data_IF_175387264045
#
_entry.id   IF_175387264045
#
_cell.length_a   1.000
_cell.length_b   1.000
_cell.length_c   1.000
_cell.angle_alpha   90.00
_cell.angle_beta   90.00
_cell.angle_gamma   90.00
#
_symmetry.space_group_name_H-M   'P 1'
#
loop_
_entity.id
_entity.type
_entity.pdbx_description
1 polymer ?
#
# COMPACT_ATOMS: atom_id res chain seq x y z
N UNK A 1 -34.00 44.55 35.53
CA UNK A 1 -33.53 44.28 34.30
C UNK A 1 -32.21 43.60 34.27
N UNK A 2 -32.19 42.64 34.20
CA UNK A 2 -30.66 41.51 33.62
C UNK A 2 -30.37 41.75 32.15
N UNK A 3 -28.78 42.62 31.76
CA UNK A 3 -29.06 42.02 30.45
C UNK A 3 -28.72 41.18 29.89
N UNK A 4 -29.30 40.61 28.88
CA UNK A 4 -28.61 39.54 27.90
C UNK A 4 -27.36 40.01 27.68
N UNK A 5 -26.24 38.99 27.42
CA UNK A 5 -25.62 38.44 26.51
C UNK A 5 -25.52 37.62 25.96
N UNK A 6 -25.65 38.22 24.23
CA UNK A 6 -25.53 37.86 23.35
C UNK A 6 -24.51 38.11 22.11
N UNK A 7 -23.63 37.23 21.64
CA UNK A 7 -22.61 38.16 20.82
C UNK A 7 -21.05 37.51 21.25
N UNK A 8 -21.26 35.63 21.53
CA UNK A 8 -19.68 35.29 21.82
C UNK A 8 -19.60 34.83 19.98
N UNK A 9 -19.15 35.30 19.44
CA UNK A 9 -18.45 35.49 17.76
C UNK A 9 -18.39 33.50 17.64
N UNK A 10 -19.28 32.87 16.70
CA UNK A 10 -19.53 31.87 16.28
C UNK A 10 -18.02 31.67 15.17
N UNK A 11 -17.03 32.31 15.41
CA UNK A 11 -16.13 32.14 13.69
C UNK A 11 -15.18 31.36 14.74
N UNK A 12 -15.15 31.52 15.67
CA UNK A 12 -13.98 30.25 16.70
C UNK A 12 -14.53 28.75 16.40
N UNK A 13 -15.17 28.22 15.60
CA UNK A 13 -15.37 26.93 16.00
C UNK A 13 -15.08 25.92 14.33
N UNK A 14 -14.91 26.78 12.98
CA UNK A 14 -14.78 25.77 12.22
C UNK A 14 -13.25 26.42 11.82
N UNK A 15 -12.48 26.90 12.32
CA UNK A 15 -10.75 26.41 11.88
C UNK A 15 -10.65 24.89 11.54
N UNK A 16 -11.42 23.81 11.01
CA UNK A 16 -11.26 22.61 10.87
C UNK A 16 -9.97 22.45 10.03
N UNK A 17 -9.03 22.20 10.48
CA UNK A 17 -8.04 21.34 10.27
C UNK A 17 -7.44 21.12 9.00
N UNK A 18 -7.34 22.19 7.65
CA UNK A 18 -7.56 21.94 6.37
C UNK A 18 -5.46 21.08 6.74
N UNK A 19 -5.40 19.64 6.74
CA UNK A 19 -4.09 18.99 6.31
C UNK A 19 -3.34 19.49 5.32
N UNK A 20 -2.95 20.70 5.04
CA UNK A 20 -2.01 20.43 3.23
C UNK A 20 -0.72 19.57 3.50
N UNK A 21 -1.51 18.20 2.78
CA UNK A 21 -1.19 17.08 2.67
C UNK A 21 0.26 17.23 1.59
N UNK A 22 1.11 17.59 2.30
CA UNK A 22 2.62 17.22 0.63
C UNK A 22 2.54 16.09 0.99
N UNK A 23 2.27 15.23 0.04
CA UNK A 23 3.15 13.94 -0.54
C UNK A 23 4.54 14.03 -0.75
N UNK A 24 5.08 14.04 0.05
CA UNK A 24 6.68 13.87 -0.06
C UNK A 24 7.29 12.49 -0.07
N UNK A 25 6.33 11.48 -0.80
CA UNK A 25 6.25 10.11 -0.82
C UNK A 25 8.05 9.26 -1.16
N UNK A 26 8.54 9.92 -1.85
CA UNK A 26 10.27 9.62 -1.59
C UNK A 26 11.27 10.71 -1.87
N UNK A 27 10.63 11.57 -0.99
CA UNK A 27 12.44 12.28 -0.49
C UNK A 27 13.31 12.10 0.37
N UNK A 28 12.55 11.34 1.30
CA UNK A 28 13.79 10.56 2.51
C UNK A 28 13.92 8.72 2.80
N UNK A 29 12.96 8.44 2.03
CA UNK A 29 12.90 6.90 1.51
C UNK A 29 14.12 6.77 1.07
N UNK A 30 14.66 7.36 0.56
CA UNK A 30 16.26 7.76 -0.17
C UNK A 30 17.02 8.15 1.18
N UNK A 31 17.25 8.10 2.68
CA UNK A 31 18.06 8.01 3.52
C UNK A 31 18.27 6.73 4.04
N UNK A 32 16.91 5.88 4.32
CA UNK A 32 17.06 4.73 4.82
C UNK A 32 17.66 3.61 4.36
N UNK A 33 17.13 3.77 2.99
CA UNK A 33 17.48 2.69 1.65
C UNK A 33 18.95 3.07 1.65
N UNK A 34 19.67 4.27 1.66
CA UNK A 34 21.38 4.86 1.31
C UNK A 34 21.87 3.73 2.91
N UNK A 35 21.21 3.73 4.21
CA UNK A 35 21.84 2.91 5.06
C UNK A 35 21.99 1.20 4.66
N UNK A 36 20.63 0.90 4.27
CA UNK A 36 20.92 -0.19 3.63
C UNK A 36 21.88 -0.82 2.59
N UNK A 37 22.15 -0.13 1.73
CA UNK A 37 22.96 -0.35 0.17
C UNK A 37 24.29 -0.12 0.85
N UNK A 38 24.90 0.68 1.90
CA UNK A 38 26.28 0.68 2.24
C UNK A 38 26.65 -0.93 3.14
N UNK A 39 26.00 -1.63 3.76
CA UNK A 39 25.71 -2.76 4.93
C UNK A 39 26.03 -3.87 3.63
N UNK A 40 24.76 -3.87 2.67
CA UNK A 40 25.21 -5.15 1.64
C UNK A 40 26.78 -5.17 0.82
N UNK A 41 27.28 -3.71 1.16
CA UNK A 41 28.96 -4.32 0.88
C UNK A 41 29.78 -4.79 1.44
N UNK A 42 29.66 -4.94 3.07
CA UNK A 42 30.72 -5.37 3.26
C UNK A 42 30.50 -7.08 4.32
N UNK A 43 29.46 -7.50 3.84
CA UNK A 43 28.96 -9.00 4.14
C UNK A 43 29.39 -9.85 3.39
N UNK A 44 30.51 -9.98 2.44
CA UNK A 44 31.25 -10.90 1.99
C UNK A 44 31.60 -11.97 2.95
N UNK A 45 30.22 -13.17 3.07
CA UNK A 45 30.84 -14.27 4.20
C UNK A 45 29.98 -15.57 3.16
N UNK A 46 30.17 -15.62 1.83
CA UNK A 46 30.19 -16.67 1.21
C UNK A 46 30.40 -18.18 2.09
N UNK A 47 28.97 -18.73 2.73
CA UNK A 47 29.54 -19.99 2.57
C UNK A 47 28.39 -20.67 3.77
N UNK A 48 27.62 -20.16 4.35
CA UNK A 48 26.33 -20.54 5.44
C UNK A 48 24.93 -20.18 4.61
N UNK A 49 25.24 -19.47 3.64
CA UNK A 49 23.64 -19.03 2.71
C UNK A 49 23.00 -19.92 2.60
N UNK A 50 23.92 -21.06 1.93
CA UNK A 50 22.68 -21.81 0.86
C UNK A 50 21.90 -23.21 1.36
N UNK A 51 22.43 -23.41 2.70
CA UNK A 51 21.62 -24.58 3.17
C UNK A 51 20.09 -24.06 4.13
N UNK A 52 20.63 -22.44 4.93
CA UNK A 52 19.32 -21.93 5.11
C UNK A 52 18.15 -21.96 3.70
N UNK A 53 18.97 -21.79 2.55
CA UNK A 53 17.85 -21.19 1.83
C UNK A 53 16.76 -22.61 0.92
N UNK A 54 17.32 -23.61 0.64
CA UNK A 54 16.20 -24.10 0.67
C UNK A 54 15.44 -25.06 1.73
N UNK A 55 15.56 -24.88 3.40
CA UNK A 55 14.80 -24.36 4.30
C UNK A 55 13.46 -23.83 4.09
N UNK A 56 13.84 -22.26 3.98
CA UNK A 56 13.43 -21.19 3.81
C UNK A 56 12.14 -20.93 2.42
N UNK A 57 12.77 -21.68 1.18
CA UNK A 57 11.98 -21.84 0.17
C UNK A 57 10.87 -22.59 0.26
N UNK A 58 11.00 -23.76 1.07
CA UNK A 58 9.84 -24.84 1.45
C UNK A 58 8.83 -24.41 2.32
N UNK A 59 9.63 -23.53 3.25
CA UNK A 59 8.60 -22.73 4.39
C UNK A 59 7.73 -21.70 3.85
N UNK A 60 8.08 -20.72 2.87
CA UNK A 60 7.47 -20.12 2.37
C UNK A 60 6.49 -19.82 1.31
N UNK A 61 6.36 -21.35 0.26
CA UNK A 61 5.46 -21.89 -0.01
C UNK A 61 4.44 -22.19 0.11
N UNK A 62 4.92 -23.16 1.42
CA UNK A 62 3.91 -23.61 2.33
C UNK A 62 3.18 -22.84 3.19
N UNK A 63 3.35 -21.35 3.64
CA UNK A 63 3.08 -20.51 4.38
C UNK A 63 1.87 -19.73 3.46
N UNK A 64 2.57 -19.79 1.82
CA UNK A 64 1.38 -19.43 0.64
C UNK A 64 -0.28 -20.18 0.75
N UNK A 65 0.04 -21.16 1.24
CA UNK A 65 -1.31 -22.01 0.91
C UNK A 65 -2.00 -21.53 1.97
N UNK A 66 -1.49 -21.12 3.15
CA UNK A 66 -2.51 -20.84 4.64
C UNK A 66 -3.12 -19.85 4.42
N UNK A 67 -2.40 -18.79 3.80
CA UNK A 67 -2.84 -17.19 3.44
C UNK A 67 -4.50 -16.94 2.50
N UNK A 68 -5.30 -16.76 3.27
CA UNK A 68 -6.38 -16.66 1.82
C UNK A 68 -6.55 -16.20 0.92
N UNK A 69 -7.12 -16.26 -0.25
CA UNK A 69 -7.10 -15.44 -1.44
C UNK A 69 -7.34 -14.07 -1.40
N UNK A 70 -8.34 -13.49 -0.53
CA UNK A 70 -8.45 -12.14 -0.02
C UNK A 70 -7.56 -11.20 0.32
N UNK A 71 -7.44 -11.81 1.57
CA UNK A 71 -5.38 -11.02 1.45
C UNK A 71 -4.35 -10.96 0.81
N UNK A 72 -4.11 -12.18 -0.05
CA UNK A 72 -3.23 -12.39 -1.06
C UNK A 72 -3.38 -11.54 -2.06
N UNK A 73 -4.36 -11.18 -2.53
CA UNK A 73 -5.05 -10.36 -3.78
C UNK A 73 -5.39 -8.97 -3.25
N UNK A 74 -5.72 -8.64 -2.18
CA UNK A 74 -5.75 -7.30 -1.51
C UNK A 74 -4.36 -6.61 -1.25
N UNK A 75 -3.36 -7.45 -0.90
CA UNK A 75 -2.04 -7.34 -0.17
C UNK A 75 -1.39 -6.70 -2.00
N UNK A 76 -1.51 -7.82 -2.63
CA UNK A 76 -0.59 -7.42 -4.11
C UNK A 76 -0.95 -6.47 -4.99
N UNK A 77 -2.08 -6.12 -4.43
CA UNK A 77 -2.76 -4.59 -5.22
C UNK A 77 -1.62 -3.16 -4.65
N UNK A 78 -1.64 -3.54 -3.73
CA UNK A 78 -0.36 -2.65 -3.24
C UNK A 78 0.96 -2.92 -3.07
N UNK A 79 1.23 -3.85 -3.81
CA UNK A 79 2.73 -4.26 -4.12
C UNK A 79 3.58 -3.31 -4.54
N UNK A 80 3.18 -2.57 -5.22
CA UNK A 80 3.87 -1.50 -5.85
C UNK A 80 4.77 -0.54 -4.72
N UNK A 81 4.14 -0.35 -4.00
CA UNK A 81 4.40 0.60 -2.93
C UNK A 81 4.96 -0.16 -1.57
N UNK A 82 4.75 -1.73 -1.48
CA UNK A 82 5.47 -2.53 -0.46
C UNK A 82 6.40 -2.72 -0.46
N UNK A 83 7.08 -3.09 -2.27
CA UNK A 83 8.64 -3.23 -2.27
C UNK A 83 9.52 -2.61 -2.28
N UNK A 84 8.88 -1.13 -2.00
CA UNK A 84 10.27 -0.55 -1.91
C UNK A 84 10.33 -0.06 -0.03
N UNK A 85 9.48 -0.37 0.51
CA UNK A 85 9.81 -0.49 2.17
C UNK A 85 10.23 -1.40 2.43
N UNK A 86 9.99 -2.55 2.11
CA UNK A 86 11.18 -4.15 1.75
C UNK A 86 12.40 -3.73 1.27
N UNK A 87 12.56 -2.91 0.94
CA UNK A 87 13.89 -1.96 0.14
C UNK A 87 15.10 -2.90 -0.81
N UNK A 88 14.76 -4.46 -0.97
CA UNK A 88 15.53 -4.90 -1.77
C UNK A 88 15.61 -6.40 -1.39
N UNK A 89 14.22 -6.88 -1.70
CA UNK A 89 13.86 -8.30 -1.82
C UNK A 89 14.10 -8.73 -3.55
N UNK A 90 14.59 -7.90 -4.33
CA UNK A 90 14.67 -8.14 -5.08
C UNK A 90 16.19 -8.21 -6.20
N UNK A 91 17.33 -7.40 -4.85
CA UNK A 91 18.71 -7.18 -4.97
C UNK A 91 19.37 -8.02 -3.85
N UNK A 92 18.45 -8.62 -2.98
CA UNK A 92 19.66 -9.45 -1.85
C UNK A 92 19.12 -10.66 -1.97
N UNK A 93 17.99 -11.26 -2.80
CA UNK A 93 17.88 -12.57 -3.61
C UNK A 93 18.48 -12.52 -4.86
N UNK A 94 19.64 -13.56 -5.38
CA UNK A 94 20.00 -13.72 -6.22
C UNK A 94 20.02 -12.87 -7.27
N UNK A 95 21.09 -12.64 -7.68
CA UNK A 95 21.18 -11.08 -9.37
C UNK A 95 20.98 -12.62 -10.36
N UNK A 96 20.81 -13.76 -10.18
CA UNK A 96 20.38 -15.03 -11.28
C UNK A 96 19.30 -15.20 -11.23
N UNK A 97 18.78 -15.30 -12.36
CA UNK A 97 17.01 -15.14 -12.37
C UNK A 97 16.44 -17.03 -11.65
N UNK A 98 15.80 -16.40 -10.81
CA UNK A 98 14.87 -17.95 -9.75
C UNK A 98 15.73 -18.23 -9.07
N UNK A 99 15.91 -17.45 -8.16
CA UNK A 99 16.14 -18.61 -6.42
C UNK A 99 14.91 -18.67 -5.96
N UNK A 100 13.48 -19.09 -6.23
CA UNK A 100 12.27 -19.26 -6.14
C UNK A 100 12.12 -18.87 -4.47
N UNK A 101 12.32 -17.98 -4.17
CA UNK A 101 12.17 -17.31 -2.88
C UNK A 101 11.12 -16.48 -2.92
N UNK A 102 9.93 -16.82 -2.35
CA UNK A 102 8.62 -15.79 -2.38
C UNK A 102 8.27 -14.72 -1.28
N UNK A 103 7.91 -13.53 -1.51
CA UNK A 103 7.75 -12.20 -0.19
C UNK A 103 6.96 -12.34 0.24
N UNK A 104 6.32 -13.51 1.37
CA UNK A 104 5.44 -13.47 2.26
C UNK A 104 4.94 -12.17 2.75
N UNK A 105 5.50 -11.37 3.03
CA UNK A 105 5.30 -9.64 3.00
C UNK A 105 4.97 -8.99 2.28
N UNK A 106 4.19 -9.99 0.74
CA UNK A 106 3.93 -9.19 -0.48
C UNK A 106 2.26 -9.99 -0.40
N UNK A 107 2.39 -11.43 0.04
CA UNK A 107 0.99 -12.00 0.38
C UNK A 107 0.17 -11.86 1.71
N UNK A 108 0.60 -11.57 2.70
CA UNK A 108 -0.06 -10.99 3.95
C UNK A 108 0.62 -10.06 4.47
N UNK A 109 -0.20 -9.30 5.23
CA UNK A 109 0.06 -8.60 6.07
C UNK A 109 -0.50 -8.56 7.59
N UNK A 110 0.23 -7.84 8.75
CA UNK A 110 -0.32 -7.77 10.27
C UNK A 110 0.67 -8.90 11.03
N UNK A 111 0.65 -10.17 9.83
CA UNK A 111 0.97 -11.60 11.06
C UNK A 111 2.37 -12.05 9.64
N UNK A 112 3.18 -11.65 9.39
CA UNK A 112 4.74 -12.17 9.02
C UNK A 112 5.47 -12.29 9.64
N UNK A 113 6.79 -13.12 9.53
CA UNK A 113 7.73 -13.22 10.61
C UNK A 113 8.46 -11.71 10.81
N UNK A 114 8.56 -11.11 9.79
CA UNK A 114 9.65 -10.11 10.19
C UNK A 114 8.85 -8.40 10.08
N UNK A 115 7.21 -8.74 10.60
CA UNK A 115 6.43 -7.50 10.45
C UNK A 115 7.02 -6.98 11.70
N UNK A 116 7.66 -7.71 13.16
CA UNK A 116 7.39 -6.57 14.53
C UNK A 116 9.07 -5.63 13.94
N UNK A 117 9.85 -5.80 13.16
CA UNK A 117 11.33 -5.50 12.67
C UNK A 117 10.46 -3.84 11.82
N UNK A 118 9.59 -3.44 10.97
CA UNK A 118 8.86 -2.48 9.75
C UNK A 118 8.37 -2.10 10.55
N UNK A 119 6.85 -2.55 12.12
CA UNK A 119 6.56 -1.53 12.39
C UNK A 119 6.88 -0.52 12.80
N UNK A 120 8.06 0.03 13.00
CA UNK A 120 7.73 1.10 13.43
C UNK A 120 8.58 2.66 11.98
N UNK A 121 9.11 1.48 11.08
CA UNK A 121 9.20 2.26 9.79
C UNK A 121 7.69 2.65 8.78
N UNK A 122 7.18 1.63 9.16
CA UNK A 122 5.42 2.02 8.71
C UNK A 122 5.24 3.12 9.67
N UNK A 123 5.46 3.02 10.61
CA UNK A 123 4.63 4.37 11.64
C UNK A 123 5.44 5.37 11.31
N UNK A 124 7.04 5.62 10.83
CA UNK A 124 7.38 7.02 10.65
C UNK A 124 6.58 7.22 9.04
N UNK A 125 6.46 6.33 8.14
CA UNK A 125 6.23 6.36 7.02
C UNK A 125 4.99 7.01 6.90
N UNK A 126 3.95 6.07 7.05
CA UNK A 126 2.41 6.54 7.32
C UNK A 126 2.63 8.52 7.88
N UNK A 127 3.26 8.23 9.26
CA UNK A 127 2.99 9.66 9.55
C UNK A 127 3.38 10.62 8.51
N UNK A 128 4.56 10.46 7.91
CA UNK A 128 5.77 11.52 6.92
C UNK A 128 4.44 11.69 6.00
N UNK A 129 4.35 10.63 4.81
CA UNK A 129 3.89 10.89 3.97
C UNK A 129 2.33 11.08 3.58
N UNK A 130 1.79 10.91 4.60
CA UNK A 130 0.13 10.59 4.52
C UNK A 130 -0.42 11.50 5.69
N UNK A 131 0.53 11.78 7.00
CA UNK A 131 -0.11 12.78 7.91
C UNK A 131 -0.65 11.88 8.68
N UNK A 132 -0.45 10.22 8.84
CA UNK A 132 -1.48 9.52 9.59
C UNK A 132 -0.58 9.39 11.14
N UNK A 133 -1.08 9.65 12.31
CA UNK A 133 -0.66 9.80 13.40
C UNK A 133 -1.34 8.48 14.69
N UNK A 134 -2.24 8.14 13.79
CA UNK A 134 -3.34 7.23 14.70
C UNK A 134 -4.44 6.76 14.06
N UNK A 135 -5.40 5.60 14.73
CA UNK A 135 -6.42 5.24 14.07
C UNK A 135 -7.39 6.07 13.18
N UNK A 136 -7.87 7.24 13.86
CA UNK A 136 -8.56 7.92 13.56
C UNK A 136 -8.11 8.72 11.70
N UNK A 137 -7.22 9.50 11.77
CA UNK A 137 -6.67 9.68 10.63
C UNK A 137 -6.07 8.72 9.65
N UNK A 138 -5.95 7.66 9.68
CA UNK A 138 -5.78 6.33 9.09
C UNK A 138 -7.08 6.23 8.33
N UNK A 139 -7.97 6.28 9.40
CA UNK A 139 -9.60 5.97 8.65
C UNK A 139 -9.89 7.57 8.02
N UNK A 140 -9.33 8.17 8.45
CA UNK A 140 -9.95 9.43 7.30
C UNK A 140 -9.19 9.84 6.03
N UNK A 141 -7.99 9.30 5.98
CA UNK A 141 -7.28 8.97 4.52
C UNK A 141 -7.94 7.91 3.86
N UNK A 142 -8.07 7.25 4.35
CA UNK A 142 -8.93 5.77 3.66
C UNK A 142 -10.29 6.12 3.59
N UNK A 143 -11.27 6.62 3.82
CA UNK A 143 -12.24 7.50 3.84
C UNK A 143 -11.90 7.85 2.21
N UNK A 144 -10.73 9.30 2.25
CA UNK A 144 -11.33 9.97 1.04
C UNK A 144 -10.45 8.93 -0.47
N UNK A 145 -10.19 7.99 -0.15
CA UNK A 145 -9.17 7.00 -1.01
C UNK A 145 -10.87 6.07 -1.44
N UNK A 146 -11.47 5.78 -0.54
CA UNK A 146 -12.71 5.00 -0.82
C UNK A 146 -13.96 6.32 -1.63
N UNK A 147 -14.12 7.16 -1.02
CA UNK A 147 -14.91 8.44 -1.78
C UNK A 147 -14.46 8.60 -3.48
N UNK A 148 -13.00 8.79 -3.47
CA UNK A 148 -12.60 8.93 -4.74
C UNK A 148 -12.78 8.24 -6.18
N UNK A 149 -12.72 6.54 -5.25
CA UNK A 149 -13.02 5.58 -5.85
C UNK A 149 -14.67 5.26 -5.95
N UNK A 150 -15.17 5.56 -5.62
CA UNK A 150 -17.07 6.11 -5.09
C UNK A 150 -17.29 3.96 -5.08
N UNK A 151 -16.29 3.76 -3.25
CA UNK A 151 -16.74 2.94 -3.13
C UNK A 151 -17.42 2.86 -1.96
N UNK A 152 -18.31 2.22 -1.24
CA UNK A 152 -19.07 2.30 -0.22
C UNK A 152 -19.02 1.61 0.78
N UNK A 153 -18.80 2.87 1.85
CA UNK A 153 -17.96 2.66 3.20
C UNK A 153 -18.80 1.98 3.82
N UNK A 154 -20.32 1.33 3.58
CA UNK A 154 -20.86 0.44 4.24
C UNK A 154 -20.50 -1.31 4.56
N UNK A 155 -20.54 -1.57 5.75
CA UNK A 155 -19.84 -2.55 6.69
C UNK A 155 -18.61 -2.69 6.53
N UNK A 156 -18.03 -1.44 6.44
CA UNK A 156 -16.56 -0.93 7.06
C UNK A 156 -16.28 -0.04 8.26
N UNK A 157 -14.99 -0.09 8.82
CA UNK A 157 -14.72 0.87 9.74
C UNK A 157 -14.67 2.21 9.11
N UNK A 158 -15.36 2.43 8.08
CA UNK A 158 -15.10 4.09 7.30
C UNK A 158 -16.30 4.68 7.73
N UNK A 159 -17.27 3.48 7.69
CA UNK A 159 -18.72 4.30 7.69
C UNK A 159 -18.79 5.42 8.79
N UNK A 160 -18.24 6.56 9.70
CA UNK A 160 -17.90 7.44 10.21
C UNK A 160 -16.73 8.27 10.61
N UNK A 161 -16.22 7.67 9.41
CA UNK A 161 -15.02 8.74 9.13
C UNK A 161 -15.52 9.68 8.23
N UNK A 162 -15.10 10.97 8.60
CA UNK A 162 -14.78 12.24 7.84
C UNK A 162 -13.77 12.63 6.56
N UNK A 163 -14.30 12.83 5.53
CA UNK A 163 -13.18 13.07 4.85
C UNK A 163 -12.44 14.45 5.18
N UNK A 164 -11.33 14.83 5.31
CA UNK A 164 -9.84 16.08 5.51
C UNK A 164 -9.24 16.04 4.27
N UNK A 165 -9.01 15.01 3.55
CA UNK A 165 -8.07 15.66 2.23
C UNK A 165 -8.71 16.34 1.56
N UNK A 166 -7.96 17.51 0.48
CA UNK A 166 -8.33 18.23 -0.61
C UNK A 166 -8.07 16.96 -1.55
N UNK A 167 -9.30 17.24 -3.00
CA UNK A 167 -8.79 16.68 -4.03
C UNK A 167 -8.19 17.22 -5.10
N UNK A 168 -6.94 18.31 -4.59
CA UNK A 168 -6.60 19.04 -6.01
C UNK A 168 -5.36 18.88 -6.54
N UNK A 169 -4.76 16.87 -5.96
CA UNK A 169 -4.06 16.72 -7.16
C UNK A 169 -4.68 14.89 -7.55
N UNK A 170 -6.04 14.65 -7.26
CA UNK A 170 -6.51 13.38 -7.76
C UNK A 170 -7.52 13.99 -8.29
N UNK A 171 -7.66 13.83 -9.55
CA UNK A 171 -8.51 13.63 -10.85
C UNK A 171 -8.83 11.83 -11.04
N UNK A 172 -9.13 11.28 -10.87
CA UNK A 172 -10.05 9.91 -11.17
C UNK A 172 -10.15 9.79 -12.40
N UNK A 173 -10.77 10.60 -13.20
CA UNK A 173 -10.69 10.85 -14.64
C UNK A 173 -9.79 10.86 -15.86
N UNK A 174 -8.30 10.89 -15.04
CA UNK A 174 -7.17 10.77 -15.72
C UNK A 174 -7.27 9.05 -16.04
N UNK A 175 -6.57 9.01 -17.32
CA UNK A 175 -6.03 7.63 -17.40
C UNK A 175 -5.17 7.20 -16.74
N UNK A 176 -5.48 6.04 -15.99
CA UNK A 176 -4.85 4.93 -14.86
C UNK A 176 -4.77 5.08 -13.16
N UNK A 177 -5.50 6.82 -13.47
CA UNK A 177 -5.79 7.36 -11.93
C UNK A 177 -6.55 6.56 -10.69
N UNK A 178 -6.68 5.38 -11.11
CA UNK A 178 -8.06 4.68 -10.70
C UNK A 178 -6.70 3.32 -10.15
N UNK A 179 -6.27 2.85 -11.00
CA UNK A 179 -5.26 1.90 -10.46
C UNK A 179 -4.19 2.35 -9.36
N UNK A 180 -3.51 3.64 -9.23
CA UNK A 180 -3.16 4.35 -8.43
C UNK A 180 -3.54 4.43 -7.61
N UNK A 181 -4.63 5.10 -7.31
CA UNK A 181 -5.53 5.40 -6.22
C UNK A 181 -5.85 3.84 -5.50
N UNK A 182 -6.01 2.63 -6.08
CA UNK A 182 -6.53 1.63 -5.19
C UNK A 182 -5.36 0.83 -4.55
N UNK A 183 -4.35 1.59 -5.06
CA UNK A 183 -2.39 0.61 -5.13
C UNK A 183 -2.23 1.64 -3.59
N UNK A 184 -2.80 2.62 -3.73
CA UNK A 184 -2.14 3.61 -2.63
C UNK A 184 -3.30 2.97 -1.17
N UNK A 185 -4.10 2.94 -1.44
CA UNK A 185 -5.61 2.42 -0.54
C UNK A 185 -5.13 1.34 0.11
N UNK A 186 -4.83 0.17 -0.95
CA UNK A 186 -4.09 -1.33 -0.61
C UNK A 186 -2.85 -1.09 0.40
N UNK A 187 -2.01 -0.66 -0.21
CA UNK A 187 -0.77 -0.17 0.34
C UNK A 187 -0.87 0.46 1.69
N UNK A 188 -2.13 1.63 2.06
CA UNK A 188 -2.08 2.26 3.32
C UNK A 188 -2.92 1.36 4.26
N UNK A 189 -4.05 0.46 3.75
CA UNK A 189 -4.70 -0.70 4.76
C UNK A 189 -3.54 -1.22 5.27
N UNK A 190 -2.76 -1.95 4.00
CA UNK A 190 -1.81 -3.36 4.43
C UNK A 190 -0.53 -2.42 6.20
N UNK A 191 -0.04 -0.91 5.04
CA UNK A 191 0.77 -0.42 5.92
C UNK A 191 0.45 -0.44 7.54
N UNK A 192 -0.82 0.38 7.67
CA UNK A 192 -1.13 0.67 8.42
C UNK A 192 -2.07 -0.37 9.83
N UNK A 193 -1.98 -1.85 9.47
CA UNK A 193 -2.09 -2.83 9.78
C UNK A 193 -1.19 -3.20 10.55
N UNK A 194 0.09 -3.33 9.31
CA UNK A 194 1.21 -3.43 10.05
C UNK A 194 2.51 -2.74 10.85
N UNK A 195 1.52 -1.65 10.78
CA UNK A 195 1.45 -0.39 12.13
C UNK A 195 1.14 -0.52 13.11
N UNK A 196 0.06 -1.39 13.43
CA UNK A 196 -0.85 -1.53 14.86
C UNK A 196 -1.82 -0.80 14.65
N UNK A 197 -2.07 0.36 13.51
CA UNK A 197 -3.03 1.55 13.58
C UNK A 197 -4.30 0.91 13.07
N UNK A 198 -4.77 -0.60 12.19
CA UNK A 198 -5.32 -1.31 12.22
C UNK A 198 -5.92 -2.64 12.42
N UNK A 199 -7.05 -2.84 12.90
CA UNK A 199 -7.36 -4.46 13.16
C UNK A 199 -7.07 -5.22 11.80
N UNK A 200 -6.65 -6.51 11.88
CA UNK A 200 -6.81 -7.44 10.73
C UNK A 200 -8.45 -7.41 9.73
N UNK A 201 -8.79 -7.50 11.04
CA UNK A 201 -10.42 -8.05 10.21
C UNK A 201 -10.77 -7.34 9.45
N UNK A 202 -10.72 -5.17 10.06
CA UNK A 202 -11.35 -4.35 9.45
C UNK A 202 -10.40 -4.39 8.17
N UNK A 203 -9.45 -4.43 8.25
CA UNK A 203 -8.11 -4.20 7.25
C UNK A 203 -8.66 -5.06 5.75
N UNK A 204 -9.06 -6.70 6.39
CA UNK A 204 -9.63 -7.59 5.19
C UNK A 204 -11.04 -6.91 4.67
N UNK A 205 -11.58 -6.47 5.22
CA UNK A 205 -13.08 -6.14 4.94
C UNK A 205 -12.94 -4.72 3.75
N UNK A 206 -12.10 -4.10 4.54
CA UNK A 206 -11.59 -2.62 3.19
C UNK A 206 -11.31 -3.53 2.13
N UNK A 207 -10.09 -3.97 2.01
CA UNK A 207 -9.44 -4.97 0.79
C UNK A 207 -10.46 -5.53 -0.46
N UNK A 208 -11.44 -5.70 0.55
CA UNK A 208 -12.46 -6.81 0.06
C UNK A 208 -13.07 -5.95 -0.96
N UNK A 209 -13.44 -5.29 -0.53
CA UNK A 209 -14.15 -3.37 -1.33
C UNK A 209 -12.84 -3.16 -2.22
N UNK A 210 -12.20 -2.89 -1.90
CA UNK A 210 -10.88 -2.40 -3.16
C UNK A 210 -10.82 -3.69 -4.21
N UNK A 211 -10.67 -5.12 -3.60
CA UNK A 211 -10.62 -6.31 -4.72
C UNK A 211 -11.46 -6.04 -5.64
N UNK A 212 -12.90 -5.39 -4.94
CA UNK A 212 -14.44 -5.48 -6.07
C UNK A 212 -14.00 -4.97 -6.92
N UNK A 213 -13.86 -3.40 -6.37
CA UNK A 213 -13.89 -2.25 -7.19
C UNK A 213 -12.31 -2.50 -8.59
N UNK A 214 -11.41 -3.29 -7.97
CA UNK A 214 -10.22 -3.50 -8.86
C UNK A 214 -11.10 -4.71 -10.16
N UNK A 215 -11.46 -5.26 -9.26
CA UNK A 215 -11.98 -6.52 -10.44
C UNK A 215 -13.34 -6.31 -11.40
N UNK A 216 -13.95 -5.08 -11.34
CA UNK A 216 -14.93 -4.57 -12.14
C UNK A 216 -13.80 -3.63 -13.57
N UNK A 217 -12.63 -2.97 -12.91
CA UNK A 217 -12.20 -1.93 -13.76
C UNK A 217 -10.96 -2.47 -14.50
N UNK A 218 -10.17 -3.53 -14.36
CA UNK A 218 -9.31 -4.23 -14.65
C UNK A 218 -9.33 -5.73 -15.11
N UNK A 219 -9.02 -6.70 -15.70
CA UNK A 219 -9.18 -8.05 -16.05
C UNK A 219 -7.90 -8.79 -15.86
N UNK A 220 -6.54 -8.30 -15.38
CA UNK A 220 -5.23 -8.76 -15.22
C UNK A 220 -4.55 -7.80 -14.38
N UNK A 221 -3.08 -8.54 -13.76
CA UNK A 221 -2.55 -7.93 -13.26
C UNK A 221 -1.52 -6.88 -14.10
N UNK A 222 -1.51 -7.26 -16.21
CA UNK A 222 -0.73 -6.42 -17.17
C UNK A 222 -1.45 -5.35 -17.02
N UNK A 223 -2.89 -5.57 -17.39
CA UNK A 223 -3.58 -3.91 -17.50
C UNK A 223 -3.87 -3.42 -16.34
N UNK A 224 -3.29 -3.95 -15.09
CA UNK A 224 -3.54 -3.23 -13.78
C UNK A 224 -2.46 -2.49 -13.92
N UNK A 225 -1.43 -3.44 -14.14
CA UNK A 225 0.30 -2.68 -13.93
C UNK A 225 1.04 -1.08 -14.99
N UNK A 226 -0.02 -1.88 -15.81
CA UNK A 226 0.00 -0.50 -17.18
C UNK A 226 -0.75 0.35 -17.26
N UNK A 227 -2.16 0.68 -16.38
CA UNK A 227 -2.59 1.48 -15.80
C UNK A 227 -2.32 1.96 -14.82
N UNK A 228 -1.78 1.71 -13.91
CA UNK A 228 -0.72 2.01 -12.31
C UNK A 228 0.06 3.04 -12.99
N UNK A 229 1.39 2.88 -13.81
CA UNK A 229 2.17 3.49 -14.54
C UNK A 229 1.79 4.78 -15.18
N UNK A 230 0.63 4.67 -16.19
CA UNK A 230 0.31 5.52 -16.63
C UNK A 230 -0.55 6.58 -15.73
N UNK A 231 -1.38 6.22 -14.86
CA UNK A 231 -1.96 7.03 -13.27
C UNK A 231 -1.05 7.59 -12.90
N UNK A 232 -0.08 7.39 -12.25
CA UNK A 232 1.85 7.79 -11.83
C UNK A 232 2.23 8.70 -12.49
N UNK A 233 2.18 8.92 -13.98
CA UNK A 233 2.43 10.06 -14.84
C UNK A 233 1.51 11.06 -14.91
N UNK A 234 0.27 10.87 -14.74
CA UNK A 234 -0.57 11.61 -15.07
C UNK A 234 -1.30 12.23 -13.58
N UNK A 235 -1.08 11.85 -12.37
CA UNK A 235 -1.04 12.33 -11.28
C UNK A 235 0.17 12.84 -10.50
N UNK A 236 0.82 12.40 -10.79
CA UNK A 236 2.26 12.76 -10.44
C UNK A 236 2.88 12.71 -9.20
N UNK A 237 2.47 11.41 -8.27
CA UNK A 237 2.82 11.98 -7.12
C UNK A 237 3.96 11.45 -6.81
N UNK A 238 5.22 11.28 -7.79
CA UNK A 238 6.47 10.85 -7.75
C UNK A 238 7.44 11.64 -8.45
N UNK A 239 8.47 12.03 -8.29
CA UNK A 239 9.27 12.76 -9.00
C UNK A 239 9.73 11.66 -9.81
N UNK A 240 10.79 12.31 -10.88
CA UNK A 240 11.41 11.31 -11.86
C UNK A 240 12.32 10.11 -11.58
N UNK A 241 12.48 9.93 -10.40
CA UNK A 241 13.92 9.01 -9.59
C UNK A 241 12.54 7.93 -8.94
N UNK A 242 11.79 8.48 -8.16
CA UNK A 242 10.76 7.53 -7.45
C UNK A 242 10.22 6.82 -8.76
N UNK A 243 9.48 7.64 -10.11
CA UNK A 243 8.97 7.10 -10.68
C UNK A 243 9.74 5.80 -11.57
N UNK A 244 11.09 6.15 -11.63
CA UNK A 244 11.84 5.24 -12.45
C UNK A 244 12.37 3.83 -11.19
N UNK A 245 11.90 3.73 -9.77
CA UNK A 245 12.16 3.05 -9.11
C UNK A 245 10.66 2.30 -8.99
N UNK A 246 9.98 2.89 -9.01
CA UNK A 246 8.45 2.46 -9.54
C UNK A 246 8.11 1.79 -10.72
N UNK A 247 8.62 2.14 -12.26
CA UNK A 247 8.86 1.47 -13.29
C UNK A 247 9.95 -0.11 -12.90
N UNK A 248 10.83 -0.02 -12.17
CA UNK A 248 11.65 -1.08 -11.91
C UNK A 248 11.08 -2.03 -11.04
N UNK A 249 10.01 -1.55 -9.83
CA UNK A 249 9.67 -2.70 -9.06
C UNK A 249 8.62 -3.29 -9.78
N UNK A 250 7.32 -2.28 -10.27
CA UNK A 250 6.79 -2.97 -11.55
C UNK A 250 7.22 -4.09 -12.58
N UNK A 251 8.17 -3.89 -13.07
CA UNK A 251 9.48 -4.64 -14.01
C UNK A 251 9.49 -6.41 -12.83
N UNK A 252 9.95 -6.05 -11.73
CA UNK A 252 10.11 -6.97 -11.10
C UNK A 252 8.79 -7.89 -10.72
N UNK A 253 7.44 -7.00 -10.17
CA UNK A 253 6.55 -7.80 -9.85
C UNK A 253 5.85 -8.41 -11.40
N UNK A 254 6.11 -8.13 -12.55
CA UNK A 254 6.15 -8.72 -13.52
C UNK A 254 7.19 -9.69 -13.97
N UNK A 255 8.05 -9.71 -13.72
CA UNK A 255 8.88 -10.98 -14.09
C UNK A 255 9.21 -11.74 -13.32
N UNK A 256 9.36 -11.65 -11.90
CA UNK A 256 10.10 -12.37 -11.06
C UNK A 256 8.76 -13.98 -10.31
N UNK A 257 9.66 -15.09 -10.32
CA UNK A 257 8.71 -16.12 -10.23
C UNK A 257 8.07 -15.78 -8.98
N UNK A 258 8.42 -15.49 -7.96
CA UNK A 258 7.93 -15.62 -6.78
C UNK A 258 7.15 -14.46 -6.48
N UNK A 259 6.86 -13.17 -7.50
CA UNK A 259 6.08 -12.43 -6.96
C UNK A 259 4.58 -12.47 -6.85
N UNK A 260 3.79 -11.73 -5.98
CA UNK A 260 2.34 -11.66 -6.10
C UNK A 260 1.85 -11.81 -7.40
N UNK A 261 1.94 -11.08 -8.31
CA UNK A 261 1.51 -10.90 -9.68
C UNK A 261 1.65 -11.90 -10.32
N UNK A 262 2.57 -13.22 -10.34
CA UNK A 262 2.63 -14.38 -10.89
C UNK A 262 1.97 -15.34 -10.29
N UNK A 263 1.03 -14.81 -9.31
CA UNK A 263 1.02 -16.55 -8.44
C UNK A 263 -0.35 -16.46 -7.39
N UNK A 264 -0.46 -14.82 -7.92
CA UNK A 264 -1.95 -14.51 -7.17
C UNK A 264 -2.90 -14.45 -8.29
N UNK A 265 -3.59 -15.64 -8.80
CA UNK A 265 -4.54 -15.62 -9.94
C UNK A 265 -5.64 -14.39 -10.06
N UNK A 266 -5.72 -13.29 -11.31
CA UNK A 266 -6.66 -12.43 -11.02
C UNK A 266 -8.06 -12.75 -11.39
N UNK A 267 -8.80 -12.95 -10.16
CA UNK A 267 -10.32 -13.46 -10.58
C UNK A 267 -11.36 -12.27 -10.86
N UNK A 268 -11.48 -12.19 -12.55
CA UNK A 268 -12.26 -11.28 -12.75
C UNK A 268 -14.04 -11.13 -11.87
N UNK A 269 -14.30 -10.51 -11.41
CA UNK A 269 -15.53 -10.21 -10.65
C UNK A 269 -16.65 -9.68 -12.19
N UNK A 270 -17.96 -11.23 -12.34
CA UNK A 270 -18.51 -10.50 -12.99
C UNK A 270 -19.38 -8.48 -12.26
N UNK A 271 -20.23 -8.09 -13.66
CA UNK A 271 -20.98 -7.18 -12.93
C UNK A 271 -22.23 -7.62 -12.77
N UNK A 272 -22.36 -8.42 -12.11
CA UNK A 272 -23.78 -8.90 -11.27
C UNK A 272 -24.11 -8.04 -10.35
N UNK A 273 -24.98 -7.27 -10.68
CA UNK A 273 -25.65 -6.60 -9.36
C UNK A 273 -25.84 -5.16 -8.85
N UNK A 274 -25.36 -4.25 -9.67
CA UNK A 274 -25.45 -2.71 -9.36
C UNK A 274 -25.96 -2.00 -10.62
N UNK A 275 -27.52 -2.29 -10.69
CA UNK A 275 -28.29 -1.27 -11.17
C UNK A 275 -29.30 -0.53 -10.21
#
# INVERSE_FOLDING_TARGET
>A
MVPTVQGMDQDCVNKKLIVNMMFKFFRELWSSARKGLDEAKEEMAHNAVLAAHDSAKIVDQKLLKTVPYAEQFGTALGAPFRTIVFGDWFTVFGSKNDDGTYPVHLYQFGDYPKQPEYQSEFLKLLKRDFGIEDAGSCLAVLAFYFNLLDIPASGTALKSASEQISPAMWDIRKPGADALAIAVASHLITAATDAGLLSKSAALTMLEKLSDCAGLRFNSWETYSQCFLEGENNVGLNNKIGRSYLKRYIGYLRGKVGSPWNNVRWIERPMSGYR
#
